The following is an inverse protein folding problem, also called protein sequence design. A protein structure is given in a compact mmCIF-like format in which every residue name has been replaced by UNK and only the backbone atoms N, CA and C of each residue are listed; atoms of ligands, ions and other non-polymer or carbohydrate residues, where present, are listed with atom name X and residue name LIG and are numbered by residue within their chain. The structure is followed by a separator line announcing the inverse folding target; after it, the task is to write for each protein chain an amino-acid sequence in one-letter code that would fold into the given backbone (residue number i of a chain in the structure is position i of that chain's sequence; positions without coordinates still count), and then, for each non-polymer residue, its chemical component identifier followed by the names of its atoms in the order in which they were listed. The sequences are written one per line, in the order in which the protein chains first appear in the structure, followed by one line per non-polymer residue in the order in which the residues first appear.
data_IF_637212923390
#
_entry.id   IF_637212923390
#
_cell.length_a   1.000
_cell.length_b   1.000
_cell.length_c   1.000
_cell.angle_alpha   90.00
_cell.angle_beta   90.00
_cell.angle_gamma   90.00
#
_symmetry.space_group_name_H-M   'P 1'
#
loop_
_entity.id
_entity.type
_entity.pdbx_description
1 polymer ?
#
# COMPACT_ATOMS: atom_id res chain seq x y z
N UNK A 1 35.47 -4.34 -18.36
CA UNK A 1 33.40 -4.61 -18.39
C UNK A 1 33.07 -3.56 -18.00
N UNK A 2 32.01 -3.02 -18.40
CA UNK A 2 31.24 -1.74 -18.26
C UNK A 2 30.71 -2.78 -17.13
N UNK A 3 30.50 -2.07 -15.56
CA UNK A 3 29.73 -2.43 -14.56
C UNK A 3 28.25 -2.62 -14.98
N UNK A 4 27.81 -4.00 -15.23
CA UNK A 4 26.39 -4.12 -15.15
C UNK A 4 25.56 -3.37 -14.42
N UNK A 5 24.95 -2.21 -14.54
CA UNK A 5 24.25 -1.82 -13.66
C UNK A 5 23.09 -2.40 -13.28
N UNK A 6 22.96 -2.23 -12.01
CA UNK A 6 21.54 -2.66 -10.86
C UNK A 6 20.32 -2.32 -10.89
N UNK A 7 19.27 -3.27 -12.06
CA UNK A 7 17.75 -2.62 -12.15
C UNK A 7 17.47 -2.98 -10.34
N UNK A 8 16.56 -2.17 -9.49
CA UNK A 8 16.20 -2.35 -8.29
C UNK A 8 14.39 -2.70 -8.56
N UNK A 9 14.30 -3.36 -7.67
CA UNK A 9 12.90 -2.88 -7.61
C UNK A 9 11.99 -2.74 -6.32
N UNK A 10 11.14 -1.64 -6.69
CA UNK A 10 10.75 -0.96 -5.90
C UNK A 10 9.19 -1.50 -5.71
N UNK A 11 8.64 -2.01 -4.52
CA UNK A 11 6.99 -1.50 -4.05
C UNK A 11 6.39 -0.11 -3.65
N UNK A 12 6.00 0.70 -4.62
CA UNK A 12 5.52 2.19 -4.17
C UNK A 12 4.02 2.16 -3.54
N UNK A 13 4.17 1.56 -2.24
CA UNK A 13 3.07 1.12 -1.82
C UNK A 13 1.96 2.53 -1.05
N UNK A 14 0.82 2.45 -0.79
CA UNK A 14 -0.15 3.75 -0.55
C UNK A 14 0.63 4.28 0.71
N UNK A 15 0.54 3.00 1.50
CA UNK A 15 1.54 3.29 3.07
C UNK A 15 2.37 3.57 3.14
N UNK A 16 3.15 2.69 2.77
CA UNK A 16 4.32 2.29 2.75
C UNK A 16 5.31 1.87 1.57
N UNK A 17 6.62 2.01 1.43
CA UNK A 17 6.87 2.02 0.20
C UNK A 17 8.18 0.78 0.52
N UNK A 18 8.78 -0.09 0.01
CA UNK A 18 9.64 -1.14 -0.03
C UNK A 18 10.66 -1.10 -1.39
N UNK A 19 12.14 -1.04 -0.92
CA UNK A 19 13.19 -1.48 -2.13
C UNK A 19 13.95 -2.76 -1.79
N UNK A 20 13.94 -3.31 -3.02
CA UNK A 20 14.65 -4.63 -2.98
C UNK A 20 16.00 -4.38 -4.50
N UNK A 21 16.79 -5.38 -3.99
CA UNK A 21 17.83 -5.84 -5.44
C UNK A 21 18.07 -7.06 -5.16
N UNK A 22 18.82 -7.54 -6.48
CA UNK A 22 19.43 -8.65 -6.89
C UNK A 22 20.75 -8.93 -6.45
N UNK A 23 21.28 -10.02 -5.73
CA UNK A 23 22.43 -9.92 -4.70
C UNK A 23 23.24 -11.17 -4.65
N UNK A 24 23.87 -12.43 -4.97
CA UNK A 24 24.55 -13.26 -5.11
C UNK A 24 23.49 -14.39 -5.73
N UNK A 25 22.30 -13.76 -6.46
CA UNK A 25 21.45 -14.58 -6.86
C UNK A 25 20.34 -14.95 -5.98
N UNK A 26 20.21 -13.87 -4.87
CA UNK A 26 18.73 -13.78 -4.61
C UNK A 26 18.07 -12.16 -4.35
N UNK A 27 17.14 -12.31 -3.52
CA UNK A 27 16.43 -10.84 -3.81
C UNK A 27 16.56 -10.45 -2.34
N UNK A 28 16.73 -9.26 -1.53
CA UNK A 28 17.54 -8.84 -1.12
C UNK A 28 16.36 -7.32 -0.55
N UNK A 29 15.81 -7.61 0.50
CA UNK A 29 15.04 -5.92 0.66
C UNK A 29 16.25 -4.69 1.62
N UNK A 30 16.12 -4.04 1.31
CA UNK A 30 17.32 -2.75 1.96
C UNK A 30 16.56 -2.15 3.11
N UNK A 31 17.35 -1.93 3.87
CA UNK A 31 16.92 -0.87 5.31
C UNK A 31 16.88 0.43 4.78
N UNK A 32 15.94 1.39 5.02
CA UNK A 32 16.56 2.73 4.75
C UNK A 32 17.78 3.40 6.29
N UNK A 33 17.66 5.06 5.95
CA UNK A 33 18.72 5.28 6.54
C UNK A 33 18.21 5.29 7.86
N UNK A 34 17.44 5.15 8.24
CA UNK A 34 16.03 5.11 9.56
C UNK A 34 16.72 3.69 9.98
N UNK A 35 17.18 2.99 9.67
CA UNK A 35 17.02 1.24 9.94
C UNK A 35 15.87 0.39 9.86
N UNK A 36 14.56 0.91 9.12
CA UNK A 36 13.59 0.10 8.98
C UNK A 36 13.64 -0.15 7.14
N UNK A 37 13.07 -1.77 7.19
CA UNK A 37 12.92 -2.44 5.93
C UNK A 37 11.97 -1.68 4.87
N UNK A 38 10.83 -0.82 5.03
CA UNK A 38 9.77 0.37 4.44
C UNK A 38 9.98 1.92 5.08
N UNK A 39 9.52 2.22 3.78
CA UNK A 39 9.48 3.57 4.40
C UNK A 39 8.01 4.24 4.00
N UNK A 40 7.85 5.42 5.20
CA UNK A 40 6.23 5.34 5.02
C UNK A 40 5.91 6.34 3.31
N UNK A 41 4.81 6.37 2.76
CA UNK A 41 4.35 7.02 1.35
C UNK A 41 4.68 8.15 2.20
N UNK A 42 5.07 9.09 2.37
CA UNK A 42 4.82 10.41 3.27
C UNK A 42 5.56 11.31 2.84
N UNK A 43 4.70 12.80 2.34
CA UNK A 43 5.79 13.45 2.22
C UNK A 43 5.43 15.03 2.88
N UNK A 44 6.01 15.64 3.58
CA UNK A 44 6.05 17.39 4.28
C UNK A 44 6.82 17.81 3.79
N UNK A 45 5.78 19.41 3.63
CA UNK A 45 6.87 20.75 3.32
C UNK A 45 6.84 21.63 4.32
N UNK A 46 7.83 21.87 4.52
CA UNK A 46 7.82 22.82 6.04
C UNK A 46 9.14 23.88 5.56
N UNK A 47 9.14 24.83 5.90
CA UNK A 47 10.25 26.00 6.27
C UNK A 47 10.66 26.12 4.96
N UNK A 48 9.95 25.77 3.43
CA UNK A 48 11.08 25.70 2.14
C UNK A 48 11.34 23.95 2.01
N UNK A 49 11.94 23.53 3.26
CA UNK A 49 12.46 22.24 3.17
C UNK A 49 11.31 20.99 2.67
N UNK A 50 11.59 20.04 2.03
CA UNK A 50 10.73 18.92 2.16
C UNK A 50 11.45 17.45 2.67
N UNK A 51 10.85 16.59 3.28
CA UNK A 51 10.84 15.72 4.29
C UNK A 51 10.35 14.69 3.59
N UNK A 52 10.89 13.19 3.41
CA UNK A 52 9.95 12.10 3.36
C UNK A 52 10.41 11.15 4.25
N UNK A 53 9.22 10.19 3.89
CA UNK A 53 9.35 9.10 4.85
C UNK A 53 9.12 9.11 6.44
N UNK A 54 9.61 8.70 7.27
CA UNK A 54 9.80 9.09 8.81
C UNK A 54 9.94 10.57 9.32
N UNK A 55 10.85 11.18 8.82
CA UNK A 55 10.36 12.31 9.23
C UNK A 55 9.77 13.50 8.67
N UNK A 56 8.46 12.71 7.47
CA UNK A 56 7.42 13.61 7.24
C UNK A 56 6.23 13.07 7.96
N UNK A 57 6.50 11.88 8.33
CA UNK A 57 4.85 11.02 8.99
C UNK A 57 5.08 11.84 10.81
N UNK A 58 6.32 12.55 11.11
CA UNK A 58 6.48 12.93 12.43
C UNK A 58 5.71 14.65 12.42
N UNK A 59 5.68 14.72 11.47
CA UNK A 59 5.53 16.50 11.34
C UNK A 59 4.06 16.26 11.02
N UNK A 60 2.98 15.19 10.56
CA UNK A 60 2.17 15.13 10.62
C UNK A 60 0.77 16.17 10.99
N UNK A 61 1.24 15.97 12.34
CA UNK A 61 0.38 15.93 13.46
C UNK A 61 0.17 17.91 13.42
N UNK A 62 1.45 18.57 13.48
CA UNK A 62 1.94 19.28 13.55
C UNK A 62 1.86 20.53 11.91
N UNK A 63 1.98 19.63 10.91
CA UNK A 63 1.59 20.36 9.69
C UNK A 63 0.22 19.17 8.37
N UNK A 64 -0.80 19.14 9.47
CA UNK A 64 -1.30 18.14 8.63
C UNK A 64 -2.08 18.65 7.40
N UNK A 65 -1.76 20.12 7.01
CA UNK A 65 -2.13 20.11 5.63
C UNK A 65 -1.58 20.79 4.27
N UNK A 66 -0.25 20.21 4.95
CA UNK A 66 1.17 20.43 3.87
C UNK A 66 1.67 19.00 4.28
N UNK A 67 1.06 17.92 4.18
CA UNK A 67 1.66 16.85 4.92
C UNK A 67 0.88 15.47 4.15
N UNK A 68 1.61 15.24 3.08
CA UNK A 68 0.55 14.60 1.67
C UNK A 68 0.86 12.86 2.36
N UNK A 69 0.02 11.80 2.23
CA UNK A 69 0.18 10.54 2.40
C UNK A 69 -1.04 10.14 1.57
N UNK A 70 -0.87 9.03 1.58
CA UNK A 70 -2.26 8.16 0.24
C UNK A 70 -2.00 8.79 -1.16
N UNK A 71 -1.10 9.18 -1.12
CA UNK A 71 -1.01 9.84 -2.85
C UNK A 71 -1.34 8.90 -4.26
N UNK A 72 -1.04 7.94 -3.71
CA UNK A 72 -1.21 6.63 -4.56
C UNK A 72 -3.11 6.58 -4.92
N UNK A 73 -3.71 6.85 -3.88
CA UNK A 73 -5.04 6.79 -4.20
C UNK A 73 -5.48 8.05 -5.04
N UNK A 74 -4.66 8.66 -5.52
CA UNK A 74 -5.07 10.24 -6.48
C UNK A 74 -4.30 9.80 -7.70
N UNK A 75 -2.97 9.19 -7.83
CA UNK A 75 -2.59 9.12 -9.06
C UNK A 75 -3.55 8.65 -9.96
N UNK A 76 -3.30 9.35 -11.53
CA UNK A 76 -3.88 9.17 -12.30
C UNK A 76 -5.41 9.24 -12.40
N UNK A 77 -6.16 9.60 -11.74
CA UNK A 77 -7.44 10.01 -11.08
C UNK A 77 -8.03 11.64 -11.57
N UNK A 78 -9.31 11.75 -12.14
CA UNK A 78 -9.53 12.83 -12.00
C UNK A 78 -10.14 12.82 -10.84
N UNK A 79 -10.54 14.40 -10.95
CA UNK A 79 -11.31 15.18 -9.28
C UNK A 79 -12.73 14.65 -9.19
N UNK A 80 -13.14 14.72 -10.09
CA UNK A 80 -14.59 13.79 -9.81
C UNK A 80 -14.62 12.40 -9.18
N UNK A 81 -13.65 11.39 -9.57
CA UNK A 81 -13.18 10.31 -9.11
C UNK A 81 -13.05 9.65 -7.66
N UNK A 82 -12.37 11.31 -6.79
CA UNK A 82 -12.06 10.71 -5.90
C UNK A 82 -12.50 11.93 -4.27
N UNK A 83 -13.73 11.96 -5.15
CA UNK A 83 -14.56 13.07 -3.83
C UNK A 83 -14.40 11.96 -2.47
N UNK A 84 -14.61 10.70 -2.32
CA UNK A 84 -14.45 9.97 -1.02
C UNK A 84 -13.13 10.43 -0.64
N UNK A 85 -12.37 10.35 -0.99
CA UNK A 85 -10.71 10.59 -0.76
C UNK A 85 -10.50 11.83 -0.40
N UNK A 86 -11.01 12.60 -0.49
CA UNK A 86 -10.92 14.19 -0.73
C UNK A 86 -11.67 14.56 0.83
N UNK A 87 -12.47 14.13 1.37
CA UNK A 87 -12.90 14.04 2.81
C UNK A 87 -12.52 13.30 3.90
N UNK A 88 -11.40 12.45 3.56
CA UNK A 88 -10.48 11.83 4.36
C UNK A 88 -8.94 12.45 4.82
N UNK A 89 -8.63 13.31 3.83
CA UNK A 89 -7.05 13.95 3.81
C UNK A 89 -7.73 15.27 4.18
N UNK A 90 -6.68 15.61 5.39
CA UNK A 90 -6.52 17.09 6.04
C UNK A 90 -6.33 18.42 4.94
N UNK A 91 -5.22 17.79 4.08
CA UNK A 91 -4.32 18.76 2.83
C UNK A 91 -5.34 18.60 1.56
N UNK A 92 -5.10 20.04 0.72
CA UNK A 92 -6.24 20.39 -0.48
C UNK A 92 -6.10 19.87 -1.33
N UNK A 93 -6.94 19.12 -1.75
CA UNK A 93 -7.29 18.21 -3.21
C UNK A 93 -7.99 19.20 -4.36
N UNK A 94 -7.45 19.70 -5.31
CA UNK A 94 -8.08 20.33 -6.28
C UNK A 94 -7.74 19.92 -7.90
N UNK A 95 -8.99 20.04 -8.51
CA UNK A 95 -8.96 19.72 -9.99
C UNK A 95 -8.23 20.84 -10.61
N UNK A 96 -7.04 20.19 -11.35
CA UNK A 96 -6.43 20.78 -12.45
C UNK A 96 -7.14 21.48 -13.72
N UNK A 97 -6.13 21.83 -14.95
CA UNK A 97 -6.76 22.68 -15.56
C UNK A 97 -7.08 21.26 -16.68
N UNK A 98 -6.95 20.34 -16.98
CA UNK A 98 -7.30 19.40 -17.63
C UNK A 98 -8.49 18.44 -16.43
N UNK A 99 -8.87 18.76 -15.40
CA UNK A 99 -9.78 17.98 -14.37
C UNK A 99 -9.20 16.77 -13.70
N UNK A 100 -7.36 16.76 -13.69
CA UNK A 100 -6.71 15.89 -13.28
C UNK A 100 -6.93 16.49 -11.15
N UNK A 101 -6.35 15.29 -10.75
CA UNK A 101 -6.51 15.62 -8.84
C UNK A 101 -5.33 15.67 -8.28
N UNK A 102 -5.09 17.08 -8.12
CA UNK A 102 -3.67 17.37 -7.90
C UNK A 102 -3.85 18.32 -6.27
N UNK A 103 -2.98 17.81 -5.90
CA UNK A 103 -2.70 18.69 -4.54
C UNK A 103 -2.41 20.61 -4.71
N UNK A 104 -2.87 20.96 -3.85
CA UNK A 104 -2.11 22.52 -3.65
C UNK A 104 -1.88 22.68 -1.90
N UNK A 105 -0.23 23.31 -2.02
CA UNK A 105 0.39 23.51 -0.91
C UNK A 105 1.12 24.75 -1.64
N UNK A 106 1.15 25.30 -0.64
CA UNK A 106 1.47 26.75 -0.20
C UNK A 106 1.22 27.65 -1.38
N UNK A 107 0.64 27.56 -2.15
CA UNK A 107 -0.22 27.88 -3.56
C UNK A 107 0.74 27.59 -4.69
N UNK A 108 1.25 26.51 -4.08
CA UNK A 108 1.87 25.88 -5.82
C UNK A 108 0.75 24.23 -6.04
N UNK A 109 0.63 24.28 -7.04
CA UNK A 109 0.11 22.81 -7.63
C UNK A 109 1.31 21.78 -7.39
N UNK A 110 0.74 20.01 -6.57
CA UNK A 110 1.74 19.55 -7.18
C UNK A 110 1.05 18.33 -7.42
N UNK A 111 1.42 17.78 -8.42
CA UNK A 111 0.45 16.32 -8.90
C UNK A 111 0.95 15.33 -8.35
N UNK A 112 0.25 13.90 -7.85
CA UNK A 112 0.43 12.50 -7.46
C UNK A 112 1.80 12.09 -7.66
N UNK A 113 1.93 11.74 -8.97
CA UNK A 113 3.52 11.69 -9.77
C UNK A 113 4.63 12.32 -9.23
N UNK A 114 4.14 13.55 -8.81
CA UNK A 114 5.73 14.46 -8.02
C UNK A 114 5.61 13.93 -7.06
N UNK A 115 4.60 13.78 -5.93
CA UNK A 115 4.68 13.25 -4.61
C UNK A 115 5.27 11.70 -5.00
N UNK A 116 4.74 10.93 -5.81
CA UNK A 116 5.02 9.58 -6.08
C UNK A 116 6.54 9.57 -6.26
N UNK A 117 7.28 10.53 -6.77
CA UNK A 117 8.54 10.67 -7.68
C UNK A 117 9.50 11.26 -6.23
N UNK A 118 8.93 11.59 -5.37
CA UNK A 118 9.87 12.35 -4.20
C UNK A 118 10.10 10.92 -3.65
N UNK A 119 9.15 10.20 -3.34
CA UNK A 119 8.91 9.22 -2.24
C UNK A 119 10.16 7.81 -3.01
N UNK A 120 9.78 7.89 -4.58
CA UNK A 120 11.16 7.01 -5.18
C UNK A 120 12.22 7.00 -5.07
N UNK A 121 12.61 8.60 -5.56
CA UNK A 121 13.88 9.66 -5.06
C UNK A 121 14.46 8.62 -3.72
N UNK A 122 13.72 8.95 -3.00
CA UNK A 122 14.34 8.14 -1.49
C UNK A 122 14.46 6.83 -1.35
N UNK A 123 13.78 5.66 -2.40
CA UNK A 123 14.21 4.64 -2.33
C UNK A 123 15.47 4.42 -3.40
N UNK A 124 15.53 4.99 -4.32
CA UNK A 124 16.89 5.42 -5.52
C UNK A 124 17.91 5.60 -4.23
N UNK A 125 17.81 6.44 -3.36
CA UNK A 125 19.11 6.88 -2.62
C UNK A 125 18.98 5.97 -1.48
N UNK A 126 17.97 4.97 -0.86
CA UNK A 126 18.64 4.04 0.22
C UNK A 126 19.21 3.11 -0.71
N UNK A 127 18.91 2.61 -1.93
CA UNK A 127 19.54 1.75 -2.42
C UNK A 127 21.14 2.01 -3.22
N UNK A 128 20.97 3.66 -3.00
CA UNK A 128 22.66 4.06 -3.77
C UNK A 128 23.61 3.57 -2.41
N UNK A 129 23.26 4.42 -1.31
CA UNK A 129 23.75 4.10 -0.12
C UNK A 129 24.14 2.75 0.15
N UNK A 130 23.11 1.72 0.14
CA UNK A 130 23.66 0.52 0.37
C UNK A 130 24.12 -0.33 -0.65
N UNK A 131 24.55 0.08 -1.67
CA UNK A 131 25.12 -0.28 -3.39
C UNK A 131 26.55 0.18 -2.92
N UNK A 132 26.43 1.58 -3.02
CA UNK A 132 27.62 2.47 -3.14
C UNK A 132 28.21 3.06 -4.74
N UNK A 133 26.95 3.01 -5.15
CA UNK A 133 27.05 3.48 -6.78
C UNK A 133 25.67 3.79 -7.19
N UNK A 134 25.28 4.81 -8.09
CA UNK A 134 24.81 5.18 -9.07
C UNK A 134 23.26 4.95 -9.20
N UNK A 135 22.02 4.35 -8.64
CA UNK A 135 20.89 3.38 -9.63
C UNK A 135 20.10 4.65 -10.71
N UNK A 136 20.46 3.75 -11.82
CA UNK A 136 19.49 4.62 -12.75
C UNK A 136 18.46 3.61 -13.48
N UNK A 137 18.36 2.25 -12.98
CA UNK A 137 17.28 1.68 -13.45
C UNK A 137 16.45 0.63 -12.77
N UNK A 138 14.80 0.78 -12.68
CA UNK A 138 14.45 0.00 -12.02
C UNK A 138 13.07 -0.53 -12.29
N UNK A 139 12.46 -1.25 -11.59
CA UNK A 139 11.28 -2.26 -11.70
C UNK A 139 9.84 -1.18 -10.60
N UNK A 140 8.77 -0.53 -10.55
CA UNK A 140 8.10 -0.32 -9.98
C UNK A 140 7.05 -1.31 -10.17
N UNK A 141 6.10 -1.09 -8.77
CA UNK A 141 5.31 -2.54 -8.89
C UNK A 141 3.75 -1.34 -9.11
N UNK A 142 2.76 -1.92 -9.29
CA UNK A 142 1.18 -1.41 -9.38
C UNK A 142 0.17 -2.28 -8.69
N UNK A 143 -0.88 -1.60 -8.06
CA UNK A 143 -2.12 -2.64 -7.73
C UNK A 143 -2.18 -3.48 -9.44
N UNK A 144 -2.97 -4.80 -9.45
CA UNK A 144 -3.68 -5.36 -10.55
C UNK A 144 -4.41 -4.65 -11.05
N UNK A 145 -5.07 -3.79 -10.52
CA UNK A 145 -6.66 -3.34 -11.27
C UNK A 145 -6.31 -1.44 -11.48
N UNK A 146 -5.64 -1.57 -11.49
CA UNK A 146 -4.93 -0.06 -12.10
C UNK A 146 -4.78 -0.02 -13.88
N UNK A 147 -5.67 0.83 -14.02
CA UNK A 147 -5.97 1.60 -15.37
C UNK A 147 -4.78 2.24 -16.04
N UNK A 148 -4.85 2.17 -17.38
CA UNK A 148 -3.81 2.82 -18.58
C UNK A 148 -2.60 3.83 -17.68
N UNK A 149 -4.17 4.77 -17.51
CA UNK A 149 -3.96 6.26 -16.76
C UNK A 149 -2.98 6.33 -15.45
N UNK A 150 -3.34 5.46 -14.37
CA UNK A 150 -2.62 4.96 -13.33
C UNK A 150 -1.04 4.77 -13.61
N UNK A 151 -1.09 3.43 -14.41
CA UNK A 151 0.06 2.68 -14.94
C UNK A 151 1.00 3.89 -15.33
N UNK A 152 0.52 4.61 -16.39
CA UNK A 152 1.37 5.75 -17.01
C UNK A 152 1.66 6.69 -16.21
N UNK A 153 1.03 7.15 -15.35
CA UNK A 153 1.45 8.22 -14.46
C UNK A 153 2.51 7.87 -13.43
N UNK A 154 2.50 5.86 -12.98
CA UNK A 154 3.15 6.04 -11.67
C UNK A 154 4.56 5.22 -12.70
N UNK A 155 4.63 5.80 -14.01
CA UNK A 155 5.71 4.96 -14.95
C UNK A 155 6.38 6.38 -14.89
N UNK A 156 5.74 7.61 -15.42
CA UNK A 156 6.09 9.10 -14.93
C UNK A 156 6.45 9.41 -13.72
N UNK A 157 5.93 9.49 -12.72
CA UNK A 157 6.93 9.26 -11.53
C UNK A 157 7.86 8.43 -11.49
N UNK A 158 8.68 7.51 -11.57
CA UNK A 158 9.64 6.61 -11.64
C UNK A 158 10.46 7.78 -12.61
N UNK A 159 10.22 8.38 -13.55
CA UNK A 159 10.79 8.87 -15.22
C UNK A 159 11.76 10.53 -14.11
N UNK A 160 10.41 11.28 -13.24
CA UNK A 160 10.47 12.56 -12.91
C UNK A 160 11.33 11.99 -11.83
N UNK A 161 11.64 11.02 -10.64
CA UNK A 161 12.80 10.88 -9.80
C UNK A 161 14.11 10.25 -10.53
N UNK A 162 14.19 10.35 -11.76
CA UNK A 162 15.25 9.75 -12.22
C UNK A 162 15.85 8.72 -12.32
N UNK A 163 14.92 7.46 -12.95
CA UNK A 163 14.52 6.37 -12.81
C UNK A 163 14.29 5.64 -13.96
N UNK A 164 15.06 5.37 -15.09
CA UNK A 164 14.58 4.11 -16.22
C UNK A 164 13.65 3.04 -15.96
N UNK A 165 12.79 3.29 -16.09
CA UNK A 165 11.52 2.50 -15.31
C UNK A 165 11.60 1.19 -16.62
N UNK A 166 12.10 0.16 -16.47
CA UNK A 166 12.28 -0.70 -17.49
C UNK A 166 10.83 -1.77 -17.19
N UNK A 167 10.37 -1.68 -16.01
CA UNK A 167 8.92 -2.28 -16.23
C UNK A 167 8.23 -1.99 -15.03
N UNK A 168 6.77 -1.63 -15.21
CA UNK A 168 5.59 -1.53 -13.99
C UNK A 168 5.14 -3.05 -14.27
N UNK A 169 5.08 -3.35 -12.75
CA UNK A 169 4.93 -4.97 -12.71
C UNK A 169 3.84 -4.97 -11.19
N UNK A 170 2.49 -5.87 -11.69
CA UNK A 170 1.35 -6.26 -11.02
C UNK A 170 1.99 -6.18 -9.58
N UNK A 171 1.46 -5.87 -8.71
CA UNK A 171 1.96 -6.39 -6.97
C UNK A 171 1.50 -7.74 -6.51
N UNK A 172 0.23 -8.31 -6.94
CA UNK A 172 0.34 -9.64 -7.17
C UNK A 172 1.00 -10.93 -8.02
N UNK A 173 1.40 -10.38 -9.06
CA UNK A 173 2.73 -10.77 -10.02
C UNK A 173 3.72 -11.01 -9.41
N UNK A 174 4.31 -9.54 -8.83
CA UNK A 174 5.69 -10.03 -8.00
C UNK A 174 5.42 -10.49 -6.69
N UNK A 175 4.36 -10.56 -6.07
CA UNK A 175 4.52 -11.13 -4.68
C UNK A 175 4.56 -12.88 -5.71
N UNK A 176 3.93 -13.40 -6.78
CA UNK A 176 3.94 -14.75 -7.05
C UNK A 176 5.21 -15.16 -7.54
N UNK A 177 6.27 -14.15 -8.13
CA UNK A 177 7.26 -14.39 -8.75
C UNK A 177 8.04 -14.49 -7.34
N UNK A 178 8.25 -13.99 -6.20
CA UNK A 178 8.71 -14.11 -5.29
C UNK A 178 8.66 -15.31 -4.30
N UNK A 179 7.26 -16.07 -4.01
CA UNK A 179 6.93 -16.95 -3.87
C UNK A 179 7.28 -18.47 -4.90
N UNK A 180 7.53 -17.90 -5.99
CA UNK A 180 7.31 -19.45 -7.07
C UNK A 180 8.90 -19.63 -7.31
N UNK A 181 10.02 -18.45 -7.47
CA UNK A 181 11.52 -18.55 -7.71
C UNK A 181 12.14 -19.93 -7.50
N UNK A 182 11.97 -20.18 -5.81
CA UNK A 182 12.47 -21.30 -5.12
C UNK A 182 11.88 -22.70 -5.03
N UNK A 183 10.86 -22.72 -5.59
CA UNK A 183 9.37 -23.88 -5.66
C UNK A 183 10.07 -25.00 -6.76
N UNK A 184 10.08 -26.16 -6.20
CA UNK A 184 10.24 -27.67 -7.32
C UNK A 184 9.28 -28.10 -7.48
N UNK A 185 8.79 -28.38 -8.30
CA UNK A 185 7.80 -29.60 -8.77
C UNK A 185 6.35 -28.91 -9.12
N UNK A 186 5.98 -29.31 -10.40
CA UNK A 186 4.62 -29.05 -10.09
C UNK A 186 3.96 -28.24 -11.10
N UNK A 187 3.13 -28.05 -12.02
CA UNK A 187 2.01 -26.84 -12.07
C UNK A 187 1.16 -26.43 -10.82
N UNK A 188 1.27 -25.64 -9.62
CA UNK A 188 0.77 -24.68 -8.97
C UNK A 188 -0.48 -23.81 -9.50
N UNK A 189 -1.52 -23.84 -8.46
CA UNK A 189 -2.40 -23.00 -8.52
C UNK A 189 -2.46 -22.22 -7.37
N UNK A 190 -2.43 -20.71 -7.80
CA UNK A 190 -2.04 -19.84 -6.17
C UNK A 190 -2.99 -18.62 -6.72
N UNK A 191 -3.62 -18.58 -4.83
CA UNK A 191 -4.25 -17.04 -4.79
C UNK A 191 -3.76 -16.17 -4.76
N UNK A 192 -3.59 -14.93 -5.08
CA UNK A 192 -2.88 -13.74 -4.41
C UNK A 192 -3.82 -12.96 -3.78
N UNK A 193 -4.23 -12.92 -3.01
CA UNK A 193 -4.66 -11.75 -1.95
C UNK A 193 -4.42 -10.55 -1.30
N UNK A 194 -4.06 -9.42 -1.98
CA UNK A 194 -3.32 -8.71 -1.23
C UNK A 194 -4.39 -7.40 -0.99
N UNK A 195 -4.47 -7.10 0.57
CA UNK A 195 -5.14 -6.05 0.84
C UNK A 195 -3.82 -5.13 1.92
N UNK A 196 -3.65 -3.79 0.87
CA UNK A 196 -2.98 -2.82 1.35
C UNK A 196 -3.40 -1.85 1.90
N UNK A 197 -2.74 -0.58 1.90
CA UNK A 197 -3.54 0.65 2.43
C UNK A 197 -3.98 1.41 1.76
N UNK A 198 -4.59 1.22 0.73
CA UNK A 198 -5.88 1.71 0.00
C UNK A 198 -6.29 0.91 -1.28
N UNK A 199 -5.80 -0.35 -1.79
CA UNK A 199 -6.19 -1.24 -2.72
C UNK A 199 -6.59 -2.47 -2.34
N UNK A 200 -7.18 -3.21 -3.05
CA UNK A 200 -7.60 -4.81 -2.63
C UNK A 200 -7.29 -5.14 -4.05
N UNK A 201 -7.09 -5.92 -3.81
CA UNK A 201 -6.36 -6.97 -5.19
C UNK A 201 -6.71 -8.46 -5.32
N UNK A 202 -7.03 -8.94 -5.81
CA UNK A 202 -7.26 -10.85 -5.70
C UNK A 202 -7.09 -11.40 -7.68
N UNK A 203 -5.85 -11.81 -7.48
CA UNK A 203 -5.37 -12.62 -8.33
C UNK A 203 -5.11 -14.11 -8.56
N UNK A 204 -6.00 -14.63 -9.40
CA UNK A 204 -5.32 -16.17 -9.12
C UNK A 204 -4.70 -16.12 -10.67
N UNK A 205 -3.11 -17.06 -10.11
CA UNK A 205 -1.83 -17.35 -10.89
C UNK A 205 -1.88 -19.07 -11.30
N UNK A 206 -1.27 -19.42 -12.65
CA UNK A 206 -0.64 -20.76 -12.57
C UNK A 206 0.99 -20.64 -12.74
N UNK A 207 1.92 -21.71 -12.01
CA UNK A 207 2.96 -21.44 -11.84
C UNK A 207 3.38 -22.28 -12.02
N UNK A 208 4.32 -22.98 -13.32
CA UNK A 208 4.94 -24.01 -13.16
C UNK A 208 5.77 -23.98 -14.41
N UNK A 209 7.07 -24.76 -14.03
CA UNK A 209 8.16 -25.04 -15.50
C UNK A 209 8.32 -23.65 -15.54
N UNK A 210 8.71 -22.82 -14.19
CA UNK A 210 9.43 -21.42 -14.46
C UNK A 210 8.60 -20.39 -15.21
N UNK A 211 7.55 -21.06 -15.82
CA UNK A 211 6.22 -20.18 -16.30
C UNK A 211 5.13 -19.33 -14.98
N UNK A 212 5.43 -18.10 -15.20
CA UNK A 212 3.92 -17.44 -13.89
C UNK A 212 2.73 -16.79 -15.13
N UNK A 213 1.45 -17.31 -15.17
CA UNK A 213 0.40 -17.28 -15.57
C UNK A 213 0.03 -16.42 -14.85
N UNK A 214 -1.27 -15.06 -15.45
CA UNK A 214 -1.78 -14.32 -14.90
C UNK A 214 -3.21 -15.37 -15.20
N UNK A 215 -4.41 -16.03 -14.59
CA UNK A 215 -5.58 -16.37 -15.29
C UNK A 215 -6.53 -15.51 -15.16
N UNK A 216 -6.55 -14.94 -13.85
CA UNK A 216 -7.71 -13.79 -13.63
C UNK A 216 -7.27 -12.85 -12.71
N UNK A 217 -7.70 -11.41 -12.71
CA UNK A 217 -7.51 -10.63 -11.84
C UNK A 217 -8.82 -9.78 -11.28
N UNK A 218 -9.19 -9.37 -10.58
CA UNK A 218 -10.25 -8.43 -9.57
C UNK A 218 -9.48 -7.58 -8.88
N UNK A 219 -10.18 -6.83 -8.34
CA UNK A 219 -10.10 -6.22 -7.14
C UNK A 219 -11.17 -4.88 -6.36
N UNK A 220 -10.80 -3.93 -5.82
CA UNK A 220 -11.63 -2.56 -4.90
C UNK A 220 -10.30 -1.20 -5.10
N UNK A 221 -10.07 -0.73 -5.68
CA UNK A 221 -9.15 0.28 -5.84
C UNK A 221 -9.37 1.44 -4.79
N UNK A 222 -10.37 1.14 -4.02
CA UNK A 222 -10.91 2.23 -3.13
C UNK A 222 -11.36 1.18 -1.73
N UNK A 223 -10.20 0.56 -1.62
CA UNK A 223 -10.85 -0.51 -0.42
C UNK A 223 -9.40 -1.00 0.19
N UNK A 224 -9.11 -0.28 0.98
CA UNK A 224 -7.66 -0.91 2.01
C UNK A 224 -7.66 -0.55 3.49
N UNK A 225 -6.29 -0.43 4.16
CA UNK A 225 -6.59 0.01 5.99
C UNK A 225 -6.52 1.22 5.85
N UNK A 226 -6.55 2.10 5.05
CA UNK A 226 -7.20 3.77 5.42
C UNK A 226 -8.44 3.74 5.38
N UNK A 227 -9.35 2.77 4.86
CA UNK A 227 -10.37 3.09 4.77
C UNK A 227 -11.01 2.08 6.33
N UNK A 228 -10.37 0.85 6.67
CA UNK A 228 -10.42 0.29 8.14
C UNK A 228 -10.15 1.63 9.29
N UNK A 229 -8.87 2.65 8.72
CA UNK A 229 -8.46 3.64 9.75
C UNK A 229 -9.80 4.62 9.94
N UNK A 230 -10.45 4.53 9.14
CA UNK A 230 -12.04 5.82 8.95
C UNK A 230 -12.82 5.45 9.57
N UNK A 231 -13.22 3.75 9.65
CA UNK A 231 -14.52 3.03 10.69
C UNK A 231 -13.90 3.63 11.96
N UNK A 232 -12.45 3.48 12.91
CA UNK A 232 -12.54 4.03 13.82
C UNK A 232 -12.35 5.49 14.39
N UNK A 233 -11.62 5.82 13.28
CA UNK A 233 -12.21 7.29 13.50
C UNK A 233 -13.22 7.76 13.68
N UNK A 234 -13.91 7.08 12.39
CA UNK A 234 -15.65 7.85 13.12
C UNK A 234 -16.24 7.10 14.05
N UNK A 235 -15.62 6.14 14.90
CA UNK A 235 -16.65 5.41 16.11
C UNK A 235 -15.98 6.36 17.16
N UNK A 236 -15.01 7.01 17.32
CA UNK A 236 -13.74 7.67 18.25
C UNK A 236 -14.61 9.25 18.42
N UNK A 237 -14.61 9.76 16.96
CA UNK A 237 -15.52 11.29 16.81
C UNK A 237 -16.96 10.98 17.26
N UNK A 238 -17.44 9.97 17.40
CA UNK A 238 -19.14 9.51 17.65
C UNK A 238 -18.87 10.16 18.99
N UNK A 239 -18.25 8.67 19.44
CA UNK A 239 -17.98 8.58 21.23
C UNK A 239 -17.62 9.64 22.26
N UNK A 240 -16.49 10.58 21.54
CA UNK A 240 -16.12 11.97 21.92
C UNK A 240 -17.13 13.24 21.61
N UNK A 241 -18.32 13.17 20.69
CA UNK A 241 -18.98 14.16 20.46
C UNK A 241 -20.18 13.67 21.75
N UNK A 242 -20.83 12.33 22.20
CA UNK A 242 -22.22 11.99 22.92
C UNK A 242 -21.48 12.27 24.48
N UNK A 243 -19.77 11.90 24.56
CA UNK A 243 -19.53 12.10 26.04
C UNK A 243 -18.86 13.74 26.47
N UNK A 244 -18.83 14.44 25.21
CA UNK A 244 -17.99 16.11 25.74
C UNK A 244 -19.11 17.24 25.09
N UNK A 245 -19.47 16.33 23.98
CA UNK A 245 -20.56 17.38 23.21
C UNK A 245 -19.82 18.54 22.08
N UNK A 246 -18.91 17.90 21.75
CA UNK A 246 -17.87 18.32 21.28
C UNK A 246 -17.28 17.87 19.90
N UNK A 247 -17.22 18.14 18.78
CA UNK A 247 -17.39 17.33 17.37
C UNK A 247 -15.95 17.92 17.30
N UNK A 248 -14.98 17.04 17.20
CA UNK A 248 -13.21 17.18 16.57
C UNK A 248 -13.22 16.64 15.11
N UNK A 249 -13.73 16.97 14.43
CA UNK A 249 -13.77 16.60 13.14
C UNK A 249 -13.33 17.97 12.42
N UNK A 250 -13.81 18.94 12.94
CA UNK A 250 -13.74 20.51 12.82
C UNK A 250 -12.20 20.94 13.12
N UNK A 251 -11.40 20.34 13.97
CA UNK A 251 -9.49 20.48 14.49
C UNK A 251 -9.05 19.60 13.56
N UNK A 252 -8.28 20.46 12.89
CA UNK A 252 -7.45 19.87 11.76
C UNK A 252 -6.23 18.84 12.83
N UNK A 253 -6.10 19.56 14.04
CA UNK A 253 -4.76 18.76 14.70
C UNK A 253 -5.24 17.83 15.63
N UNK A 254 -6.37 17.89 16.11
CA UNK A 254 -7.29 16.93 16.48
C UNK A 254 -7.22 15.66 15.86
N UNK A 255 -8.60 15.60 14.84
CA UNK A 255 -8.11 14.73 13.77
C UNK A 255 -7.01 13.68 12.98
N UNK A 256 -5.61 14.78 12.98
CA UNK A 256 -5.17 14.18 12.72
C UNK A 256 -4.27 13.29 13.82
N UNK A 257 -4.03 13.62 14.86
CA UNK A 257 -3.94 12.65 16.62
C UNK A 257 -4.86 12.06 16.63
N UNK A 258 -6.19 11.56 16.15
CA UNK A 258 -6.74 10.98 15.96
C UNK A 258 -6.70 9.81 15.09
N UNK A 259 -6.25 10.19 14.02
CA UNK A 259 -5.91 9.53 13.00
C UNK A 259 -4.96 8.02 13.08
N UNK A 260 -4.23 8.70 14.00
CA UNK A 260 -2.80 8.31 14.30
C UNK A 260 -3.01 7.08 15.28
N UNK A 261 -3.82 7.98 16.15
CA UNK A 261 -4.62 6.71 17.05
C UNK A 261 -5.09 5.39 16.50
N UNK A 262 -5.96 5.61 15.77
CA UNK A 262 -6.76 4.71 15.11
C UNK A 262 -6.05 3.77 14.05
N UNK A 263 -5.06 4.20 13.78
CA UNK A 263 -4.08 3.26 12.77
C UNK A 263 -3.21 2.12 14.03
N UNK A 264 -2.75 2.87 14.79
CA UNK A 264 -1.92 2.15 15.78
C UNK A 264 -2.72 1.19 16.88
N UNK A 265 -4.16 1.93 17.36
CA UNK A 265 -4.86 0.57 17.58
C UNK A 265 -5.61 -0.32 17.04
N UNK A 266 -6.12 -0.19 15.49
CA UNK A 266 -6.27 -1.13 14.59
C UNK A 266 -4.87 -2.13 14.32
N UNK A 267 -3.63 -1.96 14.59
CA UNK A 267 -2.68 -2.75 14.36
C UNK A 267 -2.46 -3.69 15.11
N UNK A 268 -2.60 -2.79 16.79
CA UNK A 268 -2.13 -3.36 18.27
C UNK A 268 -3.32 -4.60 18.22
N UNK A 269 -4.79 -4.51 17.95
CA UNK A 269 -5.93 -5.06 17.93
C UNK A 269 -5.65 -6.85 16.37
N UNK A 270 -4.82 -6.77 16.21
CA UNK A 270 -4.51 -7.64 15.15
C UNK A 270 -3.34 -9.06 15.93
N UNK A 271 -2.96 -8.28 16.96
CA UNK A 271 -1.96 -9.02 18.03
C UNK A 271 -3.01 -9.24 19.27
N UNK A 272 -3.61 -7.82 19.78
CA UNK A 272 -4.18 -7.95 21.57
C UNK A 272 -5.92 -8.16 21.20
N UNK A 273 -6.89 -8.31 22.41
CA UNK A 273 -8.15 -8.43 22.20
C UNK A 273 -8.71 -7.36 22.49
N UNK A 274 -7.96 -6.65 22.91
CA UNK A 274 -8.16 -5.10 23.62
C UNK A 274 -6.95 -3.95 23.69
N UNK A 275 -7.29 -2.92 22.88
CA UNK A 275 -6.21 -1.44 23.40
C UNK A 275 -6.84 0.17 23.91
N UNK A 276 -5.88 0.64 24.89
CA UNK A 276 -6.38 1.29 25.15
C UNK A 276 -5.88 2.77 23.94
N UNK A 277 -6.82 3.58 23.84
CA UNK A 277 -6.59 4.86 23.04
C UNK A 277 -6.66 6.21 24.03
N UNK A 278 -5.68 6.89 24.27
CA UNK A 278 -5.44 7.98 24.68
C UNK A 278 -5.03 8.97 24.60
N UNK A 279 -5.75 10.11 24.24
CA UNK A 279 -5.46 11.82 23.21
C UNK A 279 -5.48 12.42 24.86
N UNK A 280 -4.77 12.79 25.20
CA UNK A 280 -4.69 14.33 26.32
C UNK A 280 -4.81 14.93 25.85
N UNK A 281 -5.15 16.30 26.10
CA UNK A 281 -5.23 17.49 25.91
C UNK A 281 -5.66 17.92 24.03
N UNK A 282 -6.73 16.95 24.10
CA UNK A 282 -7.57 16.62 22.59
C UNK A 282 -8.17 18.03 21.98
N UNK A 283 -8.93 18.67 22.62
CA UNK A 283 -9.51 19.99 22.37
C UNK A 283 -9.53 21.02 24.07
N UNK A 284 -9.99 21.63 23.83
CA UNK A 284 -9.91 22.56 25.19
C UNK A 284 -12.01 23.24 24.63
N UNK A 285 -12.17 23.05 25.74
CA UNK A 285 -13.54 24.29 25.83
C UNK A 285 -13.71 24.85 27.29
N UNK A 286 -14.82 26.07 27.15
CA UNK A 286 -14.96 26.77 28.56
C UNK A 286 -14.44 26.38 29.77
N UNK A 287 -14.65 24.68 30.09
CA UNK A 287 -14.68 24.59 31.47
C UNK A 287 -13.17 23.63 31.10
N UNK A 288 -12.06 23.76 30.55
CA UNK A 288 -10.86 23.51 30.50
C UNK A 288 -10.66 22.49 29.10
N UNK A 289 -9.30 21.87 29.41
CA UNK A 289 -8.74 20.95 28.66
C UNK A 289 -9.91 19.97 28.70
N UNK A 290 -9.96 19.12 27.31
CA UNK A 290 -10.40 17.90 27.25
C UNK A 290 -9.07 16.57 26.76
N UNK A 291 -9.69 15.77 26.78
CA UNK A 291 -8.60 14.57 27.10
C UNK A 291 -10.15 13.33 26.42
N UNK A 292 -9.45 12.34 25.61
CA UNK A 292 -9.81 11.21 24.96
C UNK A 292 -9.33 9.96 25.44
N UNK A 293 -10.22 9.53 26.08
CA UNK A 293 -9.94 7.61 26.21
C UNK A 293 -10.90 6.82 26.42
N UNK A 294 -10.55 6.27 25.08
CA UNK A 294 -11.69 5.06 24.91
C UNK A 294 -10.78 3.95 25.13
N UNK A 295 -11.59 2.29 25.23
CA UNK A 295 -10.66 1.14 25.20
C UNK A 295 -11.80 0.76 23.93
N UNK A 296 -11.10 0.27 23.24
CA UNK A 296 -11.29 -0.42 21.82
C UNK A 296 -10.94 -1.95 21.91
N UNK A 297 -12.03 -2.89 21.95
CA UNK A 297 -11.69 -4.39 21.80
C UNK A 297 -11.43 -4.79 20.26
N UNK A 298 -11.64 -5.78 20.18
CA UNK A 298 -11.19 -6.25 18.75
C UNK A 298 -12.65 -6.75 17.85
N UNK A 299 -13.77 -7.09 18.97
CA UNK A 299 -14.73 -7.48 18.37
C UNK A 299 -15.71 -6.22 18.20
N UNK A 300 -15.42 -5.28 19.20
CA UNK A 300 -16.04 -4.24 18.28
C UNK A 300 -15.51 -3.33 16.89
N UNK A 301 -14.17 -3.63 17.15
CA UNK A 301 -13.52 -3.30 15.66
C UNK A 301 -13.88 -3.95 14.53
N UNK A 302 -13.88 -5.48 14.40
CA UNK A 302 -14.61 -6.51 13.86
C UNK A 302 -15.86 -5.83 13.19
N UNK A 303 -16.81 -5.79 14.67
CA UNK A 303 -18.17 -5.47 14.14
C UNK A 303 -18.38 -3.89 13.30
N UNK A 304 -16.82 -2.88 13.19
CA UNK A 304 -17.38 -2.02 12.48
C UNK A 304 -16.67 -2.18 11.42
N UNK A 305 -15.91 -3.12 10.97
CA UNK A 305 -15.52 -3.24 9.90
C UNK A 305 -16.21 -4.58 8.47
N UNK A 306 -16.80 -5.12 9.45
CA UNK A 306 -17.63 -5.81 8.55
C UNK A 306 -17.55 -5.90 6.88
N UNK A 307 -18.57 -4.77 7.26
CA UNK A 307 -18.70 -4.32 5.58
C UNK A 307 -17.77 -4.14 4.86
N UNK A 308 -16.66 -3.74 5.04
CA UNK A 308 -15.04 -3.51 4.08
C UNK A 308 -14.35 -5.31 4.33
N UNK A 309 -14.57 -5.67 4.99
CA UNK A 309 -14.30 -7.44 5.49
C UNK A 309 -15.15 -8.02 4.23
N UNK A 310 -16.09 -8.12 4.02
CA UNK A 310 -17.21 -8.57 3.16
C UNK A 310 -17.08 -8.13 1.46
N UNK A 311 -16.88 -6.60 1.03
CA UNK A 311 -16.30 -5.94 0.25
C UNK A 311 -15.18 -6.73 -0.43
N UNK A 312 -14.46 -7.54 0.30
CA UNK A 312 -13.20 -8.67 -0.17
C UNK A 312 -13.83 -10.22 -1.09
N UNK A 313 -15.45 -10.29 -0.81
CA UNK A 313 -15.82 -11.67 -1.09
C UNK A 313 -15.89 -11.78 -2.46
N UNK A 314 -16.91 -10.93 -2.95
CA UNK A 314 -17.24 -10.52 -4.16
C UNK A 314 -16.09 -10.61 -5.47
N UNK A 315 -15.12 -10.03 -5.46
CA UNK A 315 -13.94 -9.97 -5.95
C UNK A 315 -13.39 -11.50 -6.23
N UNK A 316 -12.99 -12.22 -5.20
CA UNK A 316 -12.65 -13.72 -4.89
C UNK A 316 -13.64 -14.02 -5.46
N UNK A 317 -14.71 -14.09 -5.33
CA UNK A 317 -15.54 -14.83 -6.17
C UNK A 317 -15.20 -15.13 -7.80
N UNK A 318 -15.44 -14.13 -8.10
CA UNK A 318 -15.69 -13.22 -9.40
C UNK A 318 -13.94 -13.27 -10.30
N UNK A 319 -13.02 -13.36 -9.64
CA UNK A 319 -11.30 -14.41 -9.64
C UNK A 319 -11.57 -15.76 -10.25
N UNK A 320 -11.91 -16.43 -9.05
CA UNK A 320 -12.05 -17.82 -9.49
C UNK A 320 -12.97 -18.38 -10.53
N UNK A 321 -13.85 -17.33 -10.92
CA UNK A 321 -14.71 -17.72 -11.95
C UNK A 321 -14.47 -17.68 -13.41
N UNK A 322 -13.74 -16.36 -13.62
CA UNK A 322 -12.92 -16.13 -14.35
C UNK A 322 -12.09 -16.42 -14.66
N UNK A 323 -11.39 -17.27 -13.51
CA UNK A 323 -10.36 -18.18 -14.02
C UNK A 323 -10.38 -19.61 -14.42
N UNK A 324 -11.72 -19.90 -14.42
CA UNK A 324 -12.33 -20.79 -14.47
C UNK A 324 -12.17 -22.19 -13.68
N UNK A 325 -11.50 -21.84 -12.54
CA UNK A 325 -11.21 -22.46 -11.10
C UNK A 325 -12.37 -22.86 -10.23
N UNK A 326 -12.03 -24.00 -9.38
CA UNK A 326 -13.20 -24.28 -8.36
C UNK A 326 -12.08 -23.84 -7.25
N UNK A 327 -12.39 -23.21 -6.01
CA UNK A 327 -11.69 -22.90 -4.79
C UNK A 327 -10.83 -24.09 -4.22
N UNK A 328 -11.07 -25.58 -4.85
CA UNK A 328 -10.45 -26.95 -4.34
C UNK A 328 -9.34 -26.52 -5.18
N UNK A 329 -9.01 -26.48 -6.53
CA UNK A 329 -8.04 -26.27 -7.44
C UNK A 329 -7.00 -25.48 -6.84
N UNK A 330 -7.24 -24.39 -6.07
CA UNK A 330 -6.12 -23.67 -5.41
C UNK A 330 -5.58 -24.13 -4.80
N UNK A 331 -3.62 -24.43 -4.95
CA UNK A 331 -3.02 -24.99 -4.10
C UNK A 331 -2.10 -24.17 -3.19
N UNK A 332 -2.12 -23.33 -2.93
CA UNK A 332 -2.01 -21.73 -1.87
C UNK A 332 -2.77 -20.88 -2.00
N UNK A 333 -2.74 -20.12 -1.10
CA UNK A 333 -3.15 -18.71 -0.79
C UNK A 333 -1.89 -18.21 -0.19
N UNK A 334 -2.10 -16.99 -0.88
CA UNK A 334 -0.92 -15.98 -0.59
C UNK A 334 -1.56 -14.81 -0.16
N UNK A 335 -1.35 -14.22 1.21
CA UNK A 335 -1.64 -12.78 2.27
C UNK A 335 -0.37 -12.12 1.58
N UNK A 336 -1.04 -10.88 1.15
CA UNK A 336 0.16 -9.63 0.96
C UNK A 336 -0.68 -8.47 1.44
N UNK A 337 0.38 -7.10 1.75
CA UNK A 337 -0.31 -6.59 2.01
C UNK A 337 -0.54 -6.43 3.92
N UNK A 338 0.11 -5.08 4.50
CA UNK A 338 -0.17 -4.68 5.76
C UNK A 338 -1.50 -4.97 6.63
N UNK A 339 -2.66 -4.96 6.07
CA UNK A 339 -4.06 -4.94 6.57
C UNK A 339 -4.29 -6.42 6.03
N UNK A 340 -3.77 -7.47 5.49
CA UNK A 340 -4.05 -8.60 5.68
C UNK A 340 -3.84 -9.79 6.75
N UNK A 341 -3.02 -8.98 8.23
CA UNK A 341 -2.55 -9.12 9.27
C UNK A 341 -3.93 -9.28 10.41
N UNK A 342 -5.06 -8.87 9.81
CA UNK A 342 -5.92 -8.27 10.57
C UNK A 342 -6.81 -10.10 11.00
N UNK A 343 -6.94 -10.42 11.89
CA UNK A 343 -7.22 -12.08 12.29
C UNK A 343 -8.42 -12.51 11.25
N UNK A 344 -9.82 -11.24 11.27
CA UNK A 344 -10.98 -11.06 10.63
C UNK A 344 -10.93 -11.64 9.35
N UNK A 345 -9.77 -11.06 8.85
CA UNK A 345 -9.66 -10.95 7.44
C UNK A 345 -9.19 -12.31 6.85
N UNK A 346 -8.17 -13.08 7.89
CA UNK A 346 -7.33 -14.53 7.51
C UNK A 346 -8.33 -15.35 7.53
N UNK A 347 -9.14 -15.07 8.77
CA UNK A 347 -10.63 -15.72 8.93
C UNK A 347 -11.57 -16.05 7.58
N UNK A 348 -11.72 -14.96 6.88
CA UNK A 348 -12.40 -14.70 5.73
C UNK A 348 -12.00 -15.17 4.46
N UNK A 349 -10.65 -15.16 4.37
CA UNK A 349 -10.06 -15.85 3.61
C UNK A 349 -9.84 -17.13 3.41
N UNK A 350 -10.04 -17.77 4.82
CA UNK A 350 -9.95 -19.10 5.14
C UNK A 350 -11.63 -19.83 4.01
N UNK A 351 -12.34 -19.31 4.44
CA UNK A 351 -13.09 -19.43 4.22
C UNK A 351 -13.84 -19.26 3.05
N UNK A 352 -13.47 -18.30 2.44
CA UNK A 352 -13.82 -18.16 0.86
C UNK A 352 -12.80 -19.56 0.08
N UNK A 353 -11.50 -19.92 0.52
CA UNK A 353 -10.79 -20.98 -0.20
C UNK A 353 -11.21 -21.80 0.11
N UNK A 354 -11.07 -22.54 1.32
CA UNK A 354 -11.08 -23.34 2.11
C UNK A 354 -9.95 -23.98 2.55
N UNK A 355 -8.94 -23.14 2.86
CA UNK A 355 -7.47 -23.64 3.18
C UNK A 355 -7.07 -22.41 4.26
N UNK A 356 -5.78 -23.12 4.75
CA UNK A 356 -4.88 -21.86 5.68
C UNK A 356 -4.29 -20.90 4.82
N UNK A 357 -4.09 -19.82 4.81
CA UNK A 357 -3.01 -19.20 3.60
C UNK A 357 -1.54 -18.96 4.39
N UNK A 358 -1.04 -19.41 3.16
CA UNK A 358 0.41 -19.63 3.32
C UNK A 358 1.03 -18.45 4.22
N UNK A 359 1.75 -18.93 5.08
CA UNK A 359 2.81 -18.09 6.17
C UNK A 359 4.01 -17.91 6.09
N UNK A 360 4.72 -18.70 4.60
CA UNK A 360 6.57 -18.72 4.48
C UNK A 360 6.44 -17.05 3.50
N UNK A 361 5.73 -16.00 3.26
CA UNK A 361 5.63 -15.04 2.68
C UNK A 361 6.07 -14.04 4.03
N UNK A 362 6.53 -12.71 3.63
CA UNK A 362 6.28 -11.60 4.35
C UNK A 362 5.39 -10.73 3.52
N UNK A 363 4.27 -10.28 3.95
CA UNK A 363 3.33 -9.46 3.18
C UNK A 363 3.66 -7.73 3.30
N UNK A 364 4.78 -7.73 3.87
CA UNK A 364 5.23 -6.27 3.62
C UNK A 364 6.32 -5.90 2.68
N UNK A 365 6.97 -6.90 2.00
CA UNK A 365 8.59 -7.24 1.22
C UNK A 365 8.29 -7.93 0.13
N UNK A 366 7.27 -8.77 0.30
CA UNK A 366 7.35 -10.04 -1.01
C UNK A 366 7.14 -9.54 -1.91
N UNK A 367 6.54 -8.15 -2.26
CA UNK A 367 6.04 -7.03 -3.58
C UNK A 367 7.65 -6.42 -3.79
N UNK A 368 8.01 -5.54 -3.36
CA UNK A 368 9.80 -5.30 -3.53
C UNK A 368 10.65 -6.52 -3.65
N UNK A 369 10.49 -7.77 -3.22
CA UNK A 369 10.98 -8.66 -3.38
C UNK A 369 11.03 -9.16 -5.13
N UNK A 370 9.76 -9.54 -5.16
CA UNK A 370 9.50 -10.12 -6.63
C UNK A 370 9.60 -8.48 -7.80
N UNK A 371 9.77 -7.41 -7.31
CA UNK A 371 10.26 -6.62 -8.07
C UNK A 371 10.97 -6.66 -8.63
N UNK A 372 12.24 -7.00 -7.54
CA UNK A 372 13.82 -7.09 -7.94
C UNK A 372 14.14 -8.09 -8.59
N UNK A 373 13.00 -9.47 -8.33
CA UNK A 373 13.35 -10.49 -9.28
C UNK A 373 12.85 -10.43 -10.39
N UNK A 374 12.18 -9.44 -10.73
CA UNK A 374 11.49 -9.15 -12.35
C UNK A 374 12.76 -8.30 -12.80
N UNK A 375 13.62 -7.31 -11.72
CA UNK A 375 14.88 -6.83 -12.53
C UNK A 375 15.92 -7.74 -12.86
N UNK A 376 16.26 -8.51 -11.98
CA UNK A 376 17.26 -9.53 -12.52
C UNK A 376 16.49 -10.32 -13.84
N UNK A 377 15.26 -10.50 -13.81
CA UNK A 377 15.00 -11.20 -15.41
C UNK A 377 15.31 -10.48 -16.32
N UNK A 378 15.22 -8.91 -16.54
CA UNK A 378 15.66 -8.19 -17.64
C UNK A 378 16.78 -8.17 -17.68
N UNK A 379 17.78 -8.10 -16.45
CA UNK A 379 19.15 -8.33 -16.67
C UNK A 379 19.84 -9.36 -17.22
N UNK A 380 18.85 -10.22 -16.88
CA UNK A 380 19.42 -11.87 -17.21
C UNK A 380 20.40 -12.34 -16.82
N UNK A 381 20.45 -11.87 -14.89
CA UNK A 381 20.88 -12.44 -13.63
C UNK A 381 20.00 -13.81 -13.12
N UNK A 382 18.44 -13.37 -13.40
CA UNK A 382 17.93 -14.76 -13.61
C UNK A 382 17.48 -15.29 -14.79
N UNK A 383 17.69 -16.43 -15.10
CA UNK A 383 17.17 -16.81 -15.99
C UNK A 383 16.06 -17.88 -16.12
N UNK A 384 15.65 -18.75 -17.02
CA UNK A 384 14.34 -19.97 -17.41
C UNK A 384 13.05 -18.87 -16.30
N UNK A 385 12.40 -17.91 -16.30
CA UNK A 385 11.24 -17.42 -16.00
C UNK A 385 10.48 -16.47 -17.11
N UNK A 386 9.68 -17.07 -17.37
CA UNK A 386 8.67 -16.24 -18.06
C UNK A 386 7.39 -15.61 -17.64
N UNK A 387 7.11 -14.32 -17.60
CA UNK A 387 6.17 -13.79 -17.21
C UNK A 387 4.69 -13.75 -17.97
N UNK A 388 3.84 -14.30 -18.03
CA UNK A 388 2.33 -13.87 -18.98
C UNK A 388 1.50 -13.52 -17.71
N UNK A 389 0.84 -12.37 -18.48
CA UNK A 389 -0.11 -11.24 -17.56
C UNK A 389 -1.23 -10.56 -18.38
N UNK A 390 -2.07 -10.05 -17.27
CA UNK A 390 -3.52 -10.04 -18.16
C UNK A 390 -4.10 -8.76 -18.15
N UNK A 391 -4.34 -8.28 -19.31
CA UNK A 391 -5.29 -6.26 -18.94
C UNK A 391 -6.29 -6.55 -18.22
N UNK A 392 -7.10 -6.06 -16.82
CA UNK A 392 -7.57 -6.42 -15.68
C UNK A 392 -8.67 -5.52 -16.19
N UNK A 393 -8.67 -4.72 -16.96
CA UNK A 393 -9.96 -3.92 -17.55
C UNK A 393 -9.91 -3.72 -19.38
N UNK A 394 -10.98 -4.38 -20.09
CA UNK A 394 -11.67 -4.34 -21.22
C UNK A 394 -11.69 -2.72 -21.64
#
# INVERSE_FOLDING_TARGET
MAKKKKVIGIDLGTTNSCVAVMEGGSAKVIANAEGTRTTPSIVSYKDGERLVGIPAKRQAVTNPEKTLYSTKRFIGRKFSEVESETKTVPYKVVASSNGDAVFEVDGKTLTPEEVGAQILKKMKETAEEYLGETVDEAVITVPAYFNDSQRQSTKDAGKIAGLDVKRIIPEPTAAALAYGLDKEGGDKKIAVFDLGGGTFDISILEIGDGVFEVLATNGDTHLGGDDFDNVIINWMLEEFKKENGIDLSKDKMALQRIKDAAEKAKIELSGTQQTEINQPFITMDASGPKHLALTLTRSKFESLASDLVDRCVQPCLDALKDSNLRKEQINDVLLVGGMSRMPKVQEKVKEIFGREPHKGVNPDEVVATGAAIQGGVLAGDVKDVLLLDVIPLT
#
